data_IF_450594179180
#
_entry.id   IF_450594179180
#
_cell.length_a   1.000
_cell.length_b   1.000
_cell.length_c   1.000
_cell.angle_alpha   90.00
_cell.angle_beta   90.00
_cell.angle_gamma   90.00
#
_symmetry.space_group_name_H-M   'P 1'
#
loop_
_entity.id
_entity.type
_entity.pdbx_description
1 polymer ?
#
# COMPACT_ATOMS: atom_id res chain seq x y z
N UNK A 1 -5.23 19.33 5.29
CA UNK A 1 -5.62 18.38 4.94
C UNK A 1 -6.89 18.48 6.57
N UNK A 2 -6.53 18.86 8.09
CA UNK A 2 -7.69 18.46 9.09
C UNK A 2 -8.79 19.52 9.00
N UNK A 3 -8.88 20.83 8.32
CA UNK A 3 -9.95 21.26 7.81
C UNK A 3 -10.90 20.54 6.42
N UNK A 4 -10.05 20.55 5.57
CA UNK A 4 -10.74 19.55 4.70
C UNK A 4 -11.58 18.68 5.48
N UNK A 5 -11.27 18.08 6.11
CA UNK A 5 -11.57 16.76 6.73
C UNK A 5 -13.10 16.88 7.40
N UNK A 6 -12.94 17.95 8.64
CA UNK A 6 -14.04 18.93 9.47
C UNK A 6 -15.13 19.00 8.39
N UNK A 7 -14.23 19.83 7.31
CA UNK A 7 -15.58 20.25 6.04
C UNK A 7 -16.83 18.99 5.67
N UNK A 8 -15.78 18.14 5.19
CA UNK A 8 -16.47 16.70 4.84
C UNK A 8 -16.89 16.26 5.77
N UNK A 9 -16.76 15.77 7.21
CA UNK A 9 -17.51 15.38 8.87
C UNK A 9 -18.51 16.09 8.54
N UNK A 10 -19.09 17.34 9.07
CA UNK A 10 -20.26 18.32 8.44
C UNK A 10 -21.33 17.85 7.64
N UNK A 11 -20.39 17.83 6.45
CA UNK A 11 -21.11 17.75 5.44
C UNK A 11 -21.91 16.44 5.41
N UNK A 12 -21.35 15.12 5.49
CA UNK A 12 -22.04 14.24 5.51
C UNK A 12 -23.27 14.00 7.13
N UNK A 13 -22.60 14.38 8.32
CA UNK A 13 -23.45 14.93 9.20
C UNK A 13 -24.93 15.55 8.72
N UNK A 14 -24.82 16.39 8.52
CA UNK A 14 -25.96 17.07 7.92
C UNK A 14 -27.01 16.78 6.52
N UNK A 15 -26.24 15.87 6.20
CA UNK A 15 -26.45 14.44 5.08
C UNK A 15 -26.81 15.81 3.51
N UNK A 16 -25.72 16.66 3.38
CA UNK A 16 -25.25 16.98 2.52
C UNK A 16 -25.82 16.09 0.97
N UNK A 17 -26.27 16.77 -0.32
CA UNK A 17 -26.54 15.70 -1.02
C UNK A 17 -26.04 15.62 -2.47
N UNK A 18 -25.51 16.98 -2.25
CA UNK A 18 -23.90 16.78 -2.96
C UNK A 18 -23.11 15.99 -3.11
N UNK A 19 -22.70 15.84 -1.69
CA UNK A 19 -21.52 15.07 -1.17
C UNK A 19 -21.87 14.18 -1.25
N UNK A 20 -23.19 13.45 -0.80
CA UNK A 20 -23.63 12.11 -0.75
C UNK A 20 -23.58 11.65 -2.11
N UNK A 21 -24.14 12.26 -3.22
CA UNK A 21 -24.02 12.08 -4.67
C UNK A 21 -22.86 11.93 -5.23
N UNK A 22 -21.50 12.24 -4.37
CA UNK A 22 -20.38 12.35 -5.47
C UNK A 22 -19.81 11.42 -4.38
N UNK A 23 -19.95 10.79 -3.35
CA UNK A 23 -19.76 9.32 -2.39
C UNK A 23 -20.05 8.18 -2.97
N UNK A 24 -21.37 8.52 -3.50
CA UNK A 24 -22.31 6.82 -4.15
C UNK A 24 -21.32 7.57 -5.78
N UNK A 25 -21.12 8.11 -6.14
CA UNK A 25 -20.62 8.16 -7.55
C UNK A 25 -18.88 7.11 -7.23
N UNK A 26 -18.17 7.73 -6.23
CA UNK A 26 -17.13 6.81 -6.12
C UNK A 26 -16.99 5.31 -5.70
N UNK A 27 -18.63 4.96 -4.55
CA UNK A 27 -18.65 3.58 -4.56
C UNK A 27 -19.13 3.21 -5.96
N UNK A 28 -19.71 3.61 -6.52
CA UNK A 28 -20.47 3.04 -8.16
C UNK A 28 -18.87 2.04 -8.98
N UNK A 29 -18.10 3.55 -8.91
CA UNK A 29 -16.85 3.62 -9.95
C UNK A 29 -15.82 2.46 -9.72
N UNK A 30 -15.26 2.95 -8.16
CA UNK A 30 -14.01 2.50 -7.76
C UNK A 30 -14.05 0.85 -6.81
N UNK A 31 -15.07 0.77 -5.82
CA UNK A 31 -15.48 -0.17 -4.97
C UNK A 31 -16.33 -1.58 -5.48
N UNK A 32 -18.05 -0.96 -5.88
CA UNK A 32 -18.52 -1.97 -6.28
C UNK A 32 -18.10 -2.89 -7.13
N UNK A 33 -17.23 -2.45 -8.60
CA UNK A 33 -16.74 -3.65 -9.53
C UNK A 33 -16.20 -4.57 -9.02
N UNK A 34 -14.90 -4.24 -8.13
CA UNK A 34 -14.10 -4.00 -7.57
C UNK A 34 -14.27 -5.51 -6.61
N UNK A 35 -15.07 -5.23 -5.84
CA UNK A 35 -16.06 -6.12 -4.96
C UNK A 35 -16.68 -7.14 -5.72
N UNK A 36 -17.35 -7.11 -6.73
CA UNK A 36 -18.35 -7.94 -7.24
C UNK A 36 -17.23 -9.08 -7.86
N UNK A 37 -15.81 -8.55 -8.57
CA UNK A 37 -15.20 -9.08 -9.19
C UNK A 37 -14.07 -10.50 -8.19
N UNK A 38 -14.29 -9.40 -7.09
CA UNK A 38 -13.32 -10.29 -6.38
C UNK A 38 -14.18 -11.47 -5.47
N UNK A 39 -15.67 -11.28 -5.17
CA UNK A 39 -16.34 -12.17 -4.54
C UNK A 39 -17.00 -13.21 -5.73
N UNK A 40 -16.87 -13.38 -6.59
CA UNK A 40 -17.09 -14.30 -7.41
C UNK A 40 -15.50 -15.24 -8.05
N UNK A 41 -14.72 -14.70 -7.12
CA UNK A 41 -13.58 -15.75 -7.36
C UNK A 41 -14.00 -17.21 -7.29
N UNK A 42 -13.19 -18.15 -7.26
CA UNK A 42 -13.32 -19.42 -6.81
C UNK A 42 -11.94 -19.89 -6.72
N UNK A 43 -10.88 -19.71 -6.99
CA UNK A 43 -9.51 -20.17 -6.67
C UNK A 43 -8.55 -20.48 -5.35
N UNK A 44 -7.52 -20.56 -5.36
CA UNK A 44 -6.77 -20.89 -3.91
C UNK A 44 -6.35 -19.12 -3.51
N UNK A 45 -7.33 -17.80 -4.01
CA UNK A 45 -6.57 -16.75 -3.41
C UNK A 45 -8.66 -16.16 -3.34
N UNK A 46 -9.17 -16.75 -3.34
CA UNK A 46 -10.59 -16.80 -3.05
C UNK A 46 -10.43 -15.40 -1.10
N UNK A 47 -11.08 -14.46 -1.19
CA UNK A 47 -11.03 -14.29 0.40
C UNK A 47 -12.98 -14.47 0.66
N UNK A 48 -13.29 -15.43 1.55
CA UNK A 48 -14.50 -15.30 1.91
C UNK A 48 -15.35 -14.40 2.57
N UNK A 49 -14.55 -13.16 3.21
CA UNK A 49 -15.41 -12.30 3.77
C UNK A 49 -15.52 -11.10 2.80
N UNK A 50 -14.71 -11.14 1.71
CA UNK A 50 -15.20 -9.67 0.76
C UNK A 50 -16.15 -10.47 0.09
N UNK A 51 -17.42 -9.55 0.17
CA UNK A 51 -19.05 -9.57 -0.30
C UNK A 51 -19.86 -8.42 -0.44
N UNK A 52 -20.39 -8.23 -2.08
CA UNK A 52 -21.16 -7.41 -2.60
C UNK A 52 -22.45 -6.56 -1.34
N UNK A 53 -21.86 -5.47 -1.06
CA UNK A 53 -23.01 -4.54 -0.04
C UNK A 53 -23.55 -3.48 -1.07
N UNK A 54 -24.58 -3.09 -0.46
CA UNK A 54 -25.53 -1.91 -1.59
C UNK A 54 -25.49 -0.61 -1.06
N UNK A 55 -25.48 0.60 -1.70
CA UNK A 55 -25.13 1.81 -0.99
C UNK A 55 -26.04 2.02 -0.03
N UNK A 56 -27.21 1.67 -0.08
CA UNK A 56 -28.36 1.69 1.16
C UNK A 56 -27.67 0.95 2.21
N UNK A 57 -26.93 0.03 2.21
CA UNK A 57 -26.22 -0.73 3.84
C UNK A 57 -24.89 0.53 3.90
N UNK A 58 -24.38 0.99 3.26
CA UNK A 58 -23.54 1.48 3.58
C UNK A 58 -23.21 3.35 3.91
N UNK A 59 -24.34 4.06 3.01
CA UNK A 59 -24.85 5.16 3.40
C UNK A 59 -24.96 5.58 4.76
N UNK A 60 -25.79 4.70 6.02
CA UNK A 60 -26.05 5.08 7.39
C UNK A 60 -24.77 5.05 7.84
N UNK A 61 -23.81 4.27 7.41
CA UNK A 61 -22.81 4.17 8.02
C UNK A 61 -21.41 5.09 7.80
N UNK A 62 -21.84 6.06 6.71
CA UNK A 62 -20.90 6.73 6.35
C UNK A 62 -20.48 7.93 7.51
N UNK A 63 -21.29 8.08 8.77
CA UNK A 63 -21.52 9.41 9.38
C UNK A 63 -21.05 8.83 10.66
N UNK A 64 -21.03 7.55 11.45
CA UNK A 64 -20.72 7.26 12.13
C UNK A 64 -18.92 6.39 12.13
N UNK A 65 -18.27 6.57 10.70
CA UNK A 65 -17.41 6.29 10.30
C UNK A 65 -16.60 7.66 10.28
N UNK A 66 -17.05 8.67 9.54
CA UNK A 66 -16.46 9.25 8.95
C UNK A 66 -16.27 10.68 10.77
N UNK A 67 -16.92 10.36 11.31
CA UNK A 67 -17.05 11.09 12.81
C UNK A 67 -15.64 10.52 13.73
N UNK A 68 -15.47 9.09 13.34
CA UNK A 68 -14.20 8.72 13.95
C UNK A 68 -12.50 8.98 13.74
N UNK A 69 -12.78 9.61 12.32
CA UNK A 69 -11.67 10.01 11.31
C UNK A 69 -10.82 11.14 12.17
N UNK A 70 -9.47 10.94 12.29
CA UNK A 70 -9.03 11.81 12.43
C UNK A 70 -7.74 12.16 11.89
N UNK A 71 -6.77 13.70 11.72
CA UNK A 71 -5.55 13.58 10.89
C UNK A 71 -4.29 13.06 11.97
N UNK A 72 -3.29 12.59 11.95
CA UNK A 72 -1.73 12.10 12.25
C UNK A 72 -0.55 13.08 11.79
N UNK A 73 -0.30 13.33 12.21
CA UNK A 73 1.35 13.82 11.62
C UNK A 73 2.56 12.75 11.76
N UNK A 74 2.46 11.73 11.43
CA UNK A 74 4.02 10.50 11.65
C UNK A 74 5.42 11.35 11.20
N UNK A 75 6.18 12.15 12.07
CA UNK A 75 7.39 12.15 11.89
C UNK A 75 8.10 12.10 13.09
N UNK A 76 9.59 12.64 12.81
CA UNK A 76 11.18 11.79 13.41
C UNK A 76 10.56 12.41 15.16
N UNK A 77 9.97 13.73 15.46
CA UNK A 77 9.97 15.10 16.35
C UNK A 77 8.37 14.88 16.89
N UNK A 78 7.57 13.82 17.17
CA UNK A 78 6.30 13.60 17.39
C UNK A 78 6.67 13.10 18.69
N UNK A 79 6.28 14.40 19.87
CA UNK A 79 6.58 14.16 21.11
C UNK A 79 5.43 13.48 21.66
N UNK A 80 4.90 12.70 22.74
CA UNK A 80 3.59 12.69 22.85
C UNK A 80 3.71 13.93 24.05
N UNK A 81 2.26 14.38 23.91
CA UNK A 81 1.84 15.10 24.43
C UNK A 81 2.14 16.84 24.18
N UNK A 82 2.39 17.25 22.58
CA UNK A 82 2.74 18.40 22.70
C UNK A 82 1.32 19.27 21.30
N UNK A 83 1.04 18.55 20.66
CA UNK A 83 -0.13 18.78 19.55
C UNK A 83 -0.85 17.37 19.30
N UNK A 84 -2.69 17.64 19.38
CA UNK A 84 -3.41 16.07 18.82
C UNK A 84 -2.49 15.86 17.72
N UNK A 85 -2.37 16.76 16.72
CA UNK A 85 -1.80 16.13 14.92
C UNK A 85 -0.77 15.32 15.41
N UNK A 86 0.24 15.40 16.46
CA UNK A 86 1.34 14.93 16.50
C UNK A 86 1.81 13.76 17.46
N UNK A 87 0.54 12.93 17.82
CA UNK A 87 0.49 11.79 18.83
C UNK A 87 1.31 10.67 17.77
N UNK A 88 1.65 9.96 18.35
CA UNK A 88 1.92 8.58 17.64
C UNK A 88 0.94 7.53 17.40
N UNK A 89 0.38 6.94 16.47
CA UNK A 89 0.21 5.73 16.22
C UNK A 89 0.46 4.79 17.08
N UNK A 90 0.16 4.21 18.36
CA UNK A 90 0.19 3.40 19.12
C UNK A 90 -0.94 2.38 18.52
N UNK A 91 -1.04 1.66 18.29
CA UNK A 91 -1.58 0.42 18.05
C UNK A 91 -2.22 -0.55 19.61
N UNK A 92 -1.29 -0.82 19.69
CA UNK A 92 -0.86 -1.80 21.17
C UNK A 92 -1.91 -1.13 22.53
N UNK A 93 -1.95 0.25 22.67
CA UNK A 93 -2.85 0.94 23.40
C UNK A 93 -4.20 1.60 23.35
N UNK A 94 -3.98 1.67 21.85
CA UNK A 94 -5.51 1.63 21.19
C UNK A 94 -6.46 0.21 21.67
N UNK A 95 -6.12 -0.68 21.46
CA UNK A 95 -6.56 -2.15 21.72
C UNK A 95 -5.93 -2.71 23.06
N UNK A 96 -5.85 -1.74 23.56
CA UNK A 96 -6.01 -1.83 25.32
C UNK A 96 -7.14 -1.70 25.97
N UNK A 97 -7.29 -0.28 25.26
CA UNK A 97 -8.44 0.58 25.87
C UNK A 97 -9.61 0.45 24.54
N UNK A 98 -9.98 -0.37 24.03
CA UNK A 98 -10.88 -1.12 23.21
C UNK A 98 -11.11 -0.34 21.97
N UNK A 99 -10.56 0.97 21.84
CA UNK A 99 -10.46 2.16 20.52
C UNK A 99 -10.31 1.42 19.28
N UNK A 100 -10.87 1.80 18.36
CA UNK A 100 -10.56 1.44 17.01
C UNK A 100 -10.03 3.04 16.23
N UNK A 101 -8.32 2.96 16.03
CA UNK A 101 -7.68 3.79 15.23
C UNK A 101 -8.35 4.40 14.06
N UNK A 102 -9.17 5.44 13.44
CA UNK A 102 -9.55 5.35 12.53
C UNK A 102 -9.02 6.79 11.84
N UNK A 103 -7.73 6.62 11.06
CA UNK A 103 -7.04 7.57 11.05
C UNK A 103 -6.30 7.85 9.77
N UNK A 104 -6.06 9.31 9.39
CA UNK A 104 -5.13 9.62 7.73
C UNK A 104 -4.20 10.11 8.50
N UNK A 105 -3.31 9.26 8.16
CA UNK A 105 -1.65 9.45 8.26
C UNK A 105 -0.87 10.12 7.30
N UNK A 106 -0.47 11.19 7.99
CA UNK A 106 0.60 12.13 6.57
C UNK A 106 2.25 12.10 7.36
N UNK A 107 2.40 11.52 6.62
CA UNK A 107 4.30 11.65 6.88
C UNK A 107 5.12 11.68 5.30
N UNK A 108 6.41 11.34 5.69
CA UNK A 108 7.60 11.15 5.07
C UNK A 108 8.20 9.87 4.86
N UNK A 109 9.75 9.84 5.36
CA UNK A 109 10.12 8.91 5.34
C UNK A 109 10.18 8.03 6.84
N UNK A 110 9.49 8.01 8.11
CA UNK A 110 8.65 7.73 8.49
C UNK A 110 7.83 6.06 8.23
N UNK A 111 6.73 7.02 7.10
CA UNK A 111 5.99 5.77 6.80
C UNK A 111 6.53 4.95 5.92
N UNK A 112 7.46 5.79 5.48
CA UNK A 112 8.39 4.47 4.12
C UNK A 112 8.85 3.88 4.70
N UNK A 113 9.76 4.01 6.00
CA UNK A 113 10.62 2.19 6.61
C UNK A 113 10.34 2.56 7.77
N UNK A 114 10.45 1.10 8.29
CA UNK A 114 10.09 0.24 9.69
C UNK A 114 8.60 0.46 11.03
N UNK A 115 7.79 1.33 9.89
CA UNK A 115 6.75 1.54 10.66
C UNK A 115 5.66 0.54 9.76
N UNK A 116 4.77 -0.08 10.69
CA UNK A 116 3.44 -1.18 9.98
C UNK A 116 2.38 -0.38 10.26
N UNK A 117 1.70 0.02 9.54
CA UNK A 117 0.35 0.61 9.41
C UNK A 117 -0.56 -0.35 9.21
N UNK A 118 -1.00 -0.62 10.79
CA UNK A 118 -2.34 -1.52 10.77
C UNK A 118 -3.23 -1.03 9.89
N UNK A 119 -4.23 -2.03 9.41
CA UNK A 119 -5.78 -1.93 8.55
C UNK A 119 -5.59 -0.68 7.44
N UNK A 120 -4.18 -0.21 6.65
CA UNK A 120 -4.15 0.60 6.00
C UNK A 120 -5.06 0.39 4.78
N UNK A 121 -6.12 0.90 4.09
CA UNK A 121 -6.34 0.52 3.01
C UNK A 121 -6.86 1.71 1.83
N UNK A 122 -5.94 2.70 2.09
CA UNK A 122 -6.11 4.03 1.21
C UNK A 122 -4.54 4.30 0.95
N UNK A 123 -4.08 4.61 0.44
CA UNK A 123 -2.29 5.07 -0.02
C UNK A 123 -2.50 5.57 -0.71
N UNK A 124 -1.94 7.12 -0.58
CA UNK A 124 -1.04 8.18 -1.55
C UNK A 124 -0.59 8.36 -1.31
N UNK A 125 0.46 7.87 -2.34
CA UNK A 125 1.53 8.24 -2.48
C UNK A 125 2.35 8.51 -3.93
N UNK A 126 2.83 9.43 -3.62
CA UNK A 126 4.01 10.19 -4.83
C UNK A 126 5.17 10.76 -4.47
N UNK A 127 5.85 9.82 -3.88
CA UNK A 127 7.35 9.61 -3.25
C UNK A 127 7.84 8.81 -4.42
N UNK A 128 8.90 9.72 -5.69
CA UNK A 128 9.77 8.96 -6.61
C UNK A 128 11.20 8.90 -6.03
N UNK A 129 11.31 7.53 -6.21
CA UNK A 129 12.85 7.05 -5.94
C UNK A 129 13.33 6.37 -6.90
N UNK A 130 14.27 6.22 -7.84
CA UNK A 130 15.28 5.59 -8.68
C UNK A 130 15.67 4.70 -7.93
N UNK A 131 15.76 4.40 -6.58
CA UNK A 131 15.99 3.05 -6.07
C UNK A 131 15.35 1.69 -5.98
N UNK A 132 15.52 0.48 -6.70
CA UNK A 132 15.05 -0.88 -6.62
C UNK A 132 14.92 -1.58 -5.42
N UNK A 133 15.79 -1.36 -4.50
CA UNK A 133 15.59 -1.67 -3.14
C UNK A 133 14.94 -0.55 -1.87
N UNK A 134 14.74 0.39 -2.07
CA UNK A 134 13.92 1.37 -1.81
C UNK A 134 12.41 1.48 -2.05
N UNK A 135 12.56 1.37 -3.33
CA UNK A 135 10.87 0.71 -3.80
C UNK A 135 10.36 -0.23 -3.39
N UNK A 136 11.23 -1.15 -3.14
CA UNK A 136 10.60 -2.36 -2.35
C UNK A 136 10.35 -2.18 -0.68
N UNK A 137 10.97 -1.65 -0.43
CA UNK A 137 11.04 -1.25 1.34
C UNK A 137 9.57 -0.88 1.48
N UNK A 138 9.73 0.28 0.38
CA UNK A 138 8.41 1.14 0.41
C UNK A 138 6.80 0.34 0.24
N UNK A 139 7.03 -0.87 -0.85
CA UNK A 139 5.81 -1.23 -0.85
C UNK A 139 5.38 -2.36 -0.13
N UNK A 140 5.64 -2.13 1.19
CA UNK A 140 5.36 -3.08 2.45
C UNK A 140 4.00 -2.43 2.98
N UNK A 141 3.20 -1.90 2.67
CA UNK A 141 2.08 -0.92 3.36
C UNK A 141 0.70 -1.77 3.23
N UNK A 142 0.73 -2.57 2.43
CA UNK A 142 -0.88 -3.49 2.26
C UNK A 142 -0.33 -5.06 2.74
N UNK A 143 -0.58 -5.09 4.14
CA UNK A 143 -0.50 -6.54 4.46
C UNK A 143 -1.65 -7.25 4.03
N UNK A 144 -1.97 -8.89 3.98
CA UNK A 144 -2.36 -9.54 3.78
C UNK A 144 -3.75 -9.68 5.27
N UNK A 145 -5.30 -9.03 4.91
CA UNK A 145 -6.13 -9.14 5.80
C UNK A 145 -7.76 -9.90 5.03
N UNK A 146 -8.18 -10.79 6.08
CA UNK A 146 -9.37 -11.40 5.57
C UNK A 146 -10.70 -10.01 5.49
N UNK A 147 -11.33 -10.07 4.17
CA UNK A 147 -12.23 -9.02 4.06
C UNK A 147 -11.50 -7.50 3.37
N UNK A 148 -10.50 -7.48 3.53
CA UNK A 148 -9.84 -6.23 3.06
C UNK A 148 -9.13 -5.86 1.75
N UNK A 149 -9.07 -6.80 0.50
CA UNK A 149 -8.46 -6.44 -0.77
C UNK A 149 -9.66 -6.04 -1.71
N UNK A 150 -10.34 -5.92 -1.35
CA UNK A 150 -11.21 -4.68 -2.59
C UNK A 150 -11.54 -3.53 -1.71
N UNK A 151 -11.21 -3.59 -0.41
CA UNK A 151 -10.89 -1.84 -0.01
C UNK A 151 -9.66 -0.96 -0.57
N UNK A 152 -8.39 -2.16 -0.65
CA UNK A 152 -7.11 -1.63 -0.84
C UNK A 152 -7.45 -1.01 -2.05
N UNK A 153 -6.14 1.06 -2.08
CA UNK A 153 -6.35 1.23 -3.03
C UNK A 153 -5.23 2.19 -2.89
N UNK A 154 -4.06 2.32 -3.79
CA UNK A 154 -2.65 2.74 -4.22
C UNK A 154 -2.94 4.22 -5.60
N UNK A 155 -3.25 5.22 -4.96
CA UNK A 155 -3.11 6.47 -5.88
C UNK A 155 -1.88 7.03 -5.92
N UNK A 156 -1.33 6.99 -7.23
CA UNK A 156 0.45 7.10 -7.23
C UNK A 156 0.57 7.44 -8.82
N UNK A 157 1.45 7.80 -9.14
CA UNK A 157 2.04 8.59 -10.64
C UNK A 157 2.17 7.30 -11.82
N UNK A 158 1.67 7.54 -13.14
CA UNK A 158 1.86 6.45 -14.17
C UNK A 158 3.38 6.23 -13.86
N UNK A 159 4.83 6.71 -13.78
CA UNK A 159 5.54 6.47 -13.92
C UNK A 159 5.99 5.47 -12.57
N UNK A 160 5.52 5.52 -11.13
CA UNK A 160 5.88 4.77 -10.78
C UNK A 160 5.20 3.74 -10.50
N UNK A 161 3.98 3.53 -11.10
CA UNK A 161 3.26 2.32 -11.42
C UNK A 161 4.04 1.70 -12.33
N UNK A 162 4.73 2.30 -13.16
CA UNK A 162 5.89 1.41 -14.20
C UNK A 162 6.63 0.69 -13.97
N UNK A 163 7.53 1.76 -12.91
CA UNK A 163 8.65 1.18 -11.83
C UNK A 163 8.22 0.12 -11.11
N UNK A 164 6.87 0.25 -10.28
CA UNK A 164 6.60 -0.83 -9.01
C UNK A 164 6.39 -2.08 -10.23
N UNK A 165 5.80 -2.47 -11.17
CA UNK A 165 5.53 -3.23 -12.37
C UNK A 165 6.84 -4.18 -12.39
N UNK A 166 7.92 -3.11 -13.01
CA UNK A 166 9.18 -3.56 -13.26
C UNK A 166 9.66 -4.54 -12.30
N UNK A 167 9.59 -3.53 -10.66
CA UNK A 167 9.92 -4.66 -9.50
C UNK A 167 9.54 -5.43 -9.26
N UNK A 168 8.48 -5.97 -9.56
CA UNK A 168 7.55 -7.32 -9.44
C UNK A 168 7.60 -8.29 -10.72
N UNK A 169 7.72 -8.21 -11.53
CA UNK A 169 8.40 -9.09 -12.48
C UNK A 169 9.72 -9.56 -12.22
N UNK A 170 10.40 -8.35 -11.91
CA UNK A 170 11.68 -8.97 -11.49
C UNK A 170 11.95 -9.90 -10.67
N UNK A 171 10.98 -9.90 -9.50
CA UNK A 171 10.97 -10.41 -8.31
C UNK A 171 10.31 -11.94 -8.92
N UNK A 172 9.66 -12.03 -9.35
CA UNK A 172 9.11 -12.96 -10.04
C UNK A 172 9.98 -14.32 -10.93
N UNK A 173 10.24 -13.11 -11.64
CA UNK A 173 11.51 -13.82 -12.31
C UNK A 173 13.12 -14.79 -11.14
N UNK A 174 13.07 -13.76 -10.00
CA UNK A 174 14.28 -14.58 -9.38
C UNK A 174 13.71 -15.39 -8.71
N UNK A 175 12.86 -15.56 -8.17
CA UNK A 175 12.05 -16.67 -7.10
C UNK A 175 11.93 -17.83 -8.51
N UNK A 176 11.41 -17.63 -9.65
CA UNK A 176 11.27 -18.96 -10.80
C UNK A 176 12.60 -19.60 -10.83
N UNK A 177 13.45 -18.22 -10.57
CA UNK A 177 14.79 -18.81 -10.76
C UNK A 177 15.52 -20.05 -9.18
N UNK A 178 15.02 -19.28 -8.41
CA UNK A 178 15.56 -20.07 -6.52
C UNK A 178 14.65 -21.59 -6.85
N UNK A 179 13.40 -21.62 -7.69
CA UNK A 179 12.88 -22.69 -7.34
C UNK A 179 13.22 -24.08 -8.16
N UNK A 180 13.95 -23.00 -9.59
CA UNK A 180 14.45 -23.60 -10.63
C UNK A 180 15.68 -24.38 -9.86
N UNK A 181 16.63 -23.85 -9.38
CA UNK A 181 17.75 -23.80 -8.74
C UNK A 181 17.56 -25.05 -7.57
N UNK A 182 16.82 -24.85 -6.41
CA UNK A 182 16.72 -25.43 -5.53
C UNK A 182 16.13 -27.05 -5.96
N UNK A 183 15.37 -27.18 -7.64
CA UNK A 183 14.95 -28.57 -7.50
C UNK A 183 16.16 -29.10 -8.01
N UNK A 184 17.61 -28.80 -8.04
CA UNK A 184 18.72 -29.67 -8.55
C UNK A 184 19.64 -29.78 -7.25
N UNK A 185 18.99 -31.27 -7.03
CA UNK A 185 20.88 -31.68 -5.63
C UNK A 185 21.73 -31.66 -5.60
N UNK A 186 22.26 -30.89 -4.36
CA UNK A 186 23.82 -30.39 -4.41
C UNK A 186 24.06 -29.26 -4.75
N UNK A 187 23.04 -28.34 -5.01
CA UNK A 187 23.56 -27.22 -5.60
C UNK A 187 23.23 -26.13 -4.42
N UNK A 188 23.75 -24.94 -4.64
CA UNK A 188 23.15 -24.13 -3.34
C UNK A 188 23.28 -22.86 -4.05
N UNK A 189 22.57 -21.35 -3.50
CA UNK A 189 22.30 -20.51 -4.55
C UNK A 189 23.62 -19.72 -4.45
N UNK A 190 24.92 -20.16 -4.06
CA UNK A 190 26.11 -19.45 -3.74
C UNK A 190 26.83 -20.29 -5.65
N UNK A 191 26.06 -21.17 -5.85
CA UNK A 191 26.71 -21.73 -6.84
C UNK A 191 26.33 -20.99 -8.64
N UNK A 192 25.21 -20.11 -8.34
CA UNK A 192 24.68 -19.81 -9.30
C UNK A 192 24.73 -18.28 -9.19
N UNK A 193 25.05 -17.26 -10.43
CA UNK A 193 24.89 -16.02 -10.63
C UNK A 193 23.48 -15.23 -10.72
N UNK A 194 23.26 -15.26 -9.45
CA UNK A 194 21.25 -14.34 -9.77
C UNK A 194 20.98 -13.23 -10.62
N UNK A 195 20.73 -13.70 -11.45
CA UNK A 195 19.97 -12.16 -12.43
C UNK A 195 18.61 -11.67 -12.26
N UNK A 196 19.39 -10.39 -12.14
CA UNK A 196 18.04 -9.80 -11.38
C UNK A 196 17.66 -8.63 -13.12
N UNK A 197 17.08 -8.42 -13.50
CA UNK A 197 16.17 -7.71 -14.75
C UNK A 197 16.22 -6.46 -13.95
N UNK A 198 17.30 -5.06 -14.83
CA UNK A 198 17.74 -4.01 -14.35
C UNK A 198 16.81 -3.14 -16.17
N UNK A 199 16.72 -1.79 -15.41
CA UNK A 199 16.08 -0.59 -16.54
C UNK A 199 16.83 0.27 -16.42
N UNK A 200 17.59 0.17 -17.16
CA UNK A 200 19.00 0.61 -17.33
C UNK A 200 18.63 2.16 -18.07
N UNK A 201 18.80 3.85 -16.83
CA UNK A 201 18.89 4.91 -17.37
C UNK A 201 17.48 5.25 -16.59
N UNK A 202 16.76 4.29 -16.09
CA UNK A 202 15.61 4.17 -14.99
C UNK A 202 15.24 4.19 -13.32
N UNK A 203 16.05 2.87 -13.29
CA UNK A 203 16.49 2.53 -11.91
C UNK A 203 17.84 1.71 -11.73
N UNK A 204 18.00 2.03 -10.69
CA UNK A 204 19.16 1.37 -10.35
C UNK A 204 18.81 0.68 -9.29
N UNK A 205 19.44 -0.78 -9.16
CA UNK A 205 19.27 -1.58 -7.83
C UNK A 205 19.39 -0.99 -6.69
N UNK A 206 20.81 -0.43 -6.37
CA UNK A 206 20.83 0.00 -5.32
C UNK A 206 21.91 1.33 -5.35
N UNK A 207 22.32 1.98 -3.95
CA UNK A 207 23.10 2.89 -3.89
C UNK A 207 24.54 2.55 -4.48
N UNK A 208 25.42 3.26 -5.17
CA UNK A 208 26.56 3.19 -5.91
C UNK A 208 27.22 2.87 -4.49
N UNK A 209 27.08 3.65 -3.50
CA UNK A 209 28.31 3.14 -1.79
C UNK A 209 27.62 2.01 -1.03
N UNK A 210 26.80 1.19 -1.56
CA UNK A 210 26.35 0.08 -0.76
C UNK A 210 26.42 -1.32 -1.96
N UNK A 211 26.89 -1.02 -3.26
CA UNK A 211 27.43 -2.04 -4.37
C UNK A 211 28.76 -2.20 -4.32
N UNK A 212 29.37 -3.34 -3.01
CA UNK A 212 30.72 -3.54 -2.41
C UNK A 212 30.83 -5.07 -2.56
N UNK A 213 31.14 -5.25 -4.07
CA UNK A 213 31.94 -6.20 -5.04
C UNK A 213 31.30 -6.14 -5.94
N UNK A 214 32.38 -7.03 -7.02
CA UNK A 214 32.11 -7.09 -8.49
C UNK A 214 30.94 -7.66 -9.00
N UNK A 215 29.88 -6.49 -9.17
CA UNK A 215 28.33 -6.62 -10.17
C UNK A 215 29.24 -6.47 -11.47
N UNK A 216 29.22 -7.89 -12.45
CA UNK A 216 29.07 -8.06 -13.91
C UNK A 216 27.87 -7.72 -14.41
N UNK A 217 27.58 -6.74 -15.04
CA UNK A 217 26.52 -6.09 -15.93
C UNK A 217 26.32 -6.74 -16.79
N UNK A 218 25.94 -8.31 -17.23
CA UNK A 218 25.65 -8.82 -18.72
C UNK A 218 24.53 -8.09 -19.28
N UNK A 219 24.51 -7.44 -20.23
CA UNK A 219 23.33 -7.02 -21.00
C UNK A 219 23.12 -8.16 -22.08
N UNK A 220 21.90 -9.27 -21.87
CA UNK A 220 21.23 -9.83 -22.96
C UNK A 220 20.07 -8.98 -23.55
N UNK A 221 20.29 -8.31 -24.67
CA UNK A 221 19.31 -7.26 -25.64
C UNK A 221 18.14 -8.51 -25.54
N UNK A 222 17.01 -7.90 -25.47
CA UNK A 222 16.05 -8.90 -25.40
C UNK A 222 15.66 -8.88 -27.06
N UNK A 223 15.33 -10.07 -27.43
CA UNK A 223 14.66 -10.03 -28.91
C UNK A 223 13.78 -10.23 -28.68
N UNK A 224 13.08 -8.71 -30.02
CA UNK A 224 11.99 -8.64 -30.09
C UNK A 224 10.93 -9.94 -30.17
#
# INVERSE_FOLDING_TARGET
MNRKLKEYQEAIQNNDPALLADLHTIWQQEYEPLTATLSAETGPYRDPFVRPHTWEEIEPLLHPAAARLEVRIVNGQAKPGSDPLLQPLDYGEADRQGQVLSVIAIGGNKLSRGFTLEGLSVSYYLRATRMYDTLMQMARWFGYRPGYVDLCRLFTTPELKKWYRSVTLAMEEMRNQFDLISAIPGRSPQDYGVRIRTLPGELQITAANQMRGSFEAVFTPLLA
#
